data_IF_729047303260
#
_entry.id   IF_729047303260
#
_cell.length_a   1.000
_cell.length_b   1.000
_cell.length_c   1.000
_cell.angle_alpha   90.00
_cell.angle_beta   90.00
_cell.angle_gamma   90.00
#
_symmetry.space_group_name_H-M   'P 1'
#
loop_
_entity.id
_entity.type
_entity.pdbx_description
1 polymer ?
#
# COMPACT_ATOMS: atom_id res chain seq x y z
N UNK A 1 -9.52 -5.81 19.53
CA UNK A 1 -9.83 -4.32 18.41
C UNK A 1 -8.84 -5.18 17.11
N UNK A 2 -9.71 -5.11 16.21
CA UNK A 2 -9.28 -5.64 14.88
C UNK A 2 -9.10 -3.99 13.84
N UNK A 3 -8.54 -3.72 13.19
CA UNK A 3 -8.03 -2.12 12.31
C UNK A 3 -7.92 -2.93 10.91
N UNK A 4 -8.32 -2.40 9.89
CA UNK A 4 -8.00 -2.89 8.35
C UNK A 4 -7.65 -1.64 7.97
N UNK A 5 -6.83 -1.17 6.61
CA UNK A 5 -6.51 -0.03 6.33
C UNK A 5 -6.14 -0.11 4.78
N UNK A 6 -5.32 -1.30 4.44
CA UNK A 6 -5.60 -1.68 3.36
C UNK A 6 -6.80 -2.25 2.45
N UNK A 7 -6.87 -1.13 2.13
CA UNK A 7 -8.91 -1.16 1.62
C UNK A 7 -9.21 -0.20 1.83
N UNK A 8 -11.05 -0.55 2.09
CA UNK A 8 -11.74 -0.05 2.71
C UNK A 8 -11.40 0.11 4.12
N UNK A 9 -11.72 1.09 5.23
CA UNK A 9 -11.56 1.48 6.75
C UNK A 9 -12.54 0.56 7.34
N UNK A 10 -11.85 -0.48 7.68
CA UNK A 10 -12.66 -1.12 8.90
C UNK A 10 -12.34 -1.09 10.05
N UNK A 11 -12.40 -1.02 11.53
CA UNK A 11 -12.58 -1.26 12.38
C UNK A 11 -13.84 -1.66 13.56
N UNK A 12 -13.46 -2.77 14.05
CA UNK A 12 -14.31 -3.89 14.73
C UNK A 12 -13.81 -4.21 16.53
N UNK A 13 -14.26 -3.73 17.60
CA UNK A 13 -14.07 -4.66 18.59
C UNK A 13 -15.33 -5.22 19.06
N UNK A 14 -14.94 -6.83 19.41
CA UNK A 14 -16.17 -7.84 19.33
C UNK A 14 -17.61 -8.09 18.42
N UNK A 15 -16.76 -8.02 17.35
CA UNK A 15 -17.82 -7.37 15.76
C UNK A 15 -18.52 -6.39 15.80
N UNK A 16 -18.26 -5.34 16.78
CA UNK A 16 -19.49 -4.22 16.83
C UNK A 16 -18.38 -3.37 16.32
N UNK A 17 -18.92 -2.41 14.97
CA UNK A 17 -17.71 -1.27 14.40
C UNK A 17 -17.62 -0.27 15.54
N UNK A 18 -16.42 0.15 15.73
CA UNK A 18 -16.23 1.30 16.51
C UNK A 18 -15.76 2.65 15.26
N UNK A 19 -16.17 2.70 14.23
CA UNK A 19 -16.01 3.47 12.90
C UNK A 19 -17.16 4.53 13.10
N UNK A 20 -16.82 5.98 12.79
CA UNK A 20 -17.84 7.01 12.86
C UNK A 20 -18.24 7.02 11.64
N UNK A 21 -19.53 7.40 11.02
CA UNK A 21 -20.28 7.67 9.56
C UNK A 21 -20.01 8.75 9.17
N UNK A 22 -19.62 9.97 9.83
CA UNK A 22 -19.29 10.77 9.73
C UNK A 22 -17.49 11.32 9.13
N UNK A 23 -17.36 11.84 7.85
CA UNK A 23 -15.97 11.78 6.77
C UNK A 23 -15.18 12.39 8.33
N UNK A 24 -14.92 13.19 8.70
CA UNK A 24 -13.94 14.12 9.43
C UNK A 24 -13.55 13.25 11.13
N UNK A 25 -14.47 12.25 11.54
CA UNK A 25 -14.39 11.65 12.86
C UNK A 25 -13.23 10.42 12.06
N UNK A 26 -14.06 10.12 10.67
CA UNK A 26 -13.56 8.88 10.13
C UNK A 26 -11.72 8.95 9.03
N UNK A 27 -11.84 10.36 9.13
CA UNK A 27 -10.11 10.68 9.11
C UNK A 27 -9.67 10.86 9.77
N UNK A 28 -9.78 11.27 11.06
CA UNK A 28 -8.99 11.50 12.51
C UNK A 28 -8.84 10.20 13.15
N UNK A 29 -9.70 8.79 12.39
CA UNK A 29 -9.64 7.84 13.22
C UNK A 29 -8.71 6.99 12.69
N UNK A 30 -8.75 7.26 10.71
CA UNK A 30 -7.47 6.47 10.07
C UNK A 30 -6.52 6.62 10.32
N UNK A 31 -5.90 8.60 10.18
CA UNK A 31 -4.45 9.04 10.76
C UNK A 31 -4.46 8.18 12.04
N UNK A 32 -4.74 8.10 13.10
CA UNK A 32 -4.48 7.70 14.32
C UNK A 32 -4.08 6.17 13.86
N UNK A 33 -4.85 4.99 13.04
CA UNK A 33 -5.21 3.97 12.91
C UNK A 33 -3.60 3.79 12.27
N UNK A 34 -3.35 4.03 11.15
CA UNK A 34 -2.22 4.41 10.36
C UNK A 34 -0.73 4.50 11.20
N UNK A 35 -1.06 5.20 12.34
CA UNK A 35 -0.13 5.62 13.43
C UNK A 35 -0.09 5.32 14.49
N UNK A 36 -1.14 3.89 14.74
CA UNK A 36 -1.07 2.98 16.43
C UNK A 36 0.25 3.25 17.21
N UNK A 37 -0.24 3.21 18.09
CA UNK A 37 0.65 3.49 18.99
C UNK A 37 2.29 4.52 19.03
N UNK A 38 1.58 4.99 18.07
CA UNK A 38 2.65 6.50 17.96
C UNK A 38 1.37 8.22 18.56
N UNK A 39 2.29 8.60 19.41
CA UNK A 39 1.16 10.06 19.39
C UNK A 39 1.24 11.05 18.02
N UNK A 40 0.04 11.12 17.36
CA UNK A 40 -0.22 12.02 16.34
C UNK A 40 -0.53 13.62 17.28
N UNK A 41 0.33 14.37 16.73
CA UNK A 41 0.00 16.02 17.51
C UNK A 41 -0.99 16.23 16.51
N UNK A 42 -1.97 17.38 17.70
CA UNK A 42 -2.65 17.99 17.15
C UNK A 42 -2.45 18.77 16.19
N UNK A 43 -1.79 19.72 15.87
CA UNK A 43 -1.09 20.43 14.99
C UNK A 43 -1.42 19.55 13.46
N UNK A 44 -1.44 18.29 14.06
CA UNK A 44 -0.95 17.43 12.45
C UNK A 44 -2.65 16.80 12.06
N UNK A 45 -3.42 16.54 13.12
CA UNK A 45 -4.71 16.78 12.65
C UNK A 45 -5.54 17.83 12.10
N UNK A 46 -5.11 19.10 12.67
CA UNK A 46 -5.74 20.63 11.53
C UNK A 46 -5.18 20.36 10.62
N UNK A 47 -3.86 20.26 10.11
CA UNK A 47 -3.12 19.79 9.18
C UNK A 47 -4.41 19.01 7.86
N UNK A 48 -4.42 17.54 8.69
CA UNK A 48 -4.94 16.66 8.08
C UNK A 48 -6.78 17.00 7.58
N UNK A 49 -7.19 17.97 8.70
CA UNK A 49 -9.05 17.98 8.66
C UNK A 49 -9.21 19.25 7.71
N UNK A 50 -8.37 20.35 8.04
CA UNK A 50 -8.59 21.23 7.63
C UNK A 50 -7.72 22.41 7.10
N UNK A 51 -6.34 21.92 6.08
CA UNK A 51 -5.01 22.12 5.35
C UNK A 51 -4.89 23.52 6.78
N UNK A 52 -4.16 24.46 5.53
CA UNK A 52 -3.70 25.68 5.94
C UNK A 52 -5.41 26.96 6.91
N UNK A 53 -6.16 26.57 6.64
CA UNK A 53 -7.84 27.13 6.81
C UNK A 53 -8.72 26.62 8.06
N UNK A 54 -7.85 26.15 9.10
CA UNK A 54 -8.35 25.70 10.44
C UNK A 54 -9.58 26.68 10.60
N UNK A 55 -11.18 26.15 10.95
CA UNK A 55 -12.06 27.40 11.62
C UNK A 55 -11.52 27.87 13.37
N UNK A 56 -11.91 28.90 13.63
CA UNK A 56 -12.07 29.65 15.11
C UNK A 56 -12.17 28.36 16.06
N UNK A 57 -13.36 27.68 15.83
CA UNK A 57 -13.59 26.99 16.55
C UNK A 57 -12.86 25.18 15.92
N UNK A 58 -11.83 25.01 15.88
CA UNK A 58 -11.14 23.93 15.23
C UNK A 58 -10.75 22.97 16.87
N UNK A 59 -9.98 23.59 17.68
CA UNK A 59 -10.08 22.46 18.35
C UNK A 59 -11.41 22.40 19.45
N UNK A 60 -12.06 22.93 19.29
CA UNK A 60 -14.12 22.25 20.25
C UNK A 60 -14.18 21.32 19.29
N UNK A 61 -13.98 21.20 17.99
CA UNK A 61 -14.43 20.48 16.88
C UNK A 61 -13.64 19.30 17.08
N UNK A 62 -12.51 19.53 16.91
CA UNK A 62 -11.53 18.32 17.27
C UNK A 62 -12.04 17.10 18.89
N UNK A 63 -11.81 18.32 19.51
CA UNK A 63 -12.58 17.64 21.07
C UNK A 63 -13.91 16.61 20.92
N UNK A 64 -14.56 17.36 19.99
CA UNK A 64 -16.24 16.78 19.82
C UNK A 64 -15.54 15.31 18.91
N UNK A 65 -14.79 15.26 17.70
CA UNK A 65 -14.76 14.22 17.07
C UNK A 65 -13.86 13.14 18.29
N UNK A 66 -13.20 13.51 18.68
CA UNK A 66 -12.60 12.43 19.91
C UNK A 66 -13.36 11.43 21.00
N UNK A 67 -14.22 12.78 21.53
CA UNK A 67 -15.25 12.29 22.44
C UNK A 67 -16.41 11.67 21.68
N UNK A 68 -16.66 11.66 20.47
CA UNK A 68 -17.23 10.57 19.69
C UNK A 68 -16.73 9.12 19.51
N UNK A 69 -15.17 9.30 18.79
CA UNK A 69 -14.35 7.70 18.57
C UNK A 69 -14.79 7.11 20.06
N UNK A 70 -14.40 7.96 21.02
CA UNK A 70 -14.21 7.56 22.19
C UNK A 70 -15.46 6.84 22.95
N UNK A 71 -16.82 7.49 22.66
CA UNK A 71 -17.94 6.88 22.92
C UNK A 71 -18.21 5.67 22.29
N UNK A 72 -17.66 5.52 20.67
CA UNK A 72 -18.27 4.56 19.90
C UNK A 72 -17.19 3.28 20.76
N UNK A 73 -15.79 3.26 20.76
CA UNK A 73 -14.70 2.59 21.44
C UNK A 73 -15.34 1.71 22.90
N UNK A 74 -16.05 2.34 23.36
CA UNK A 74 -16.98 2.51 24.74
C UNK A 74 -17.90 1.24 24.76
N UNK A 75 -18.62 1.91 23.68
CA UNK A 75 -20.03 1.45 23.30
C UNK A 75 -19.80 0.00 22.95
N UNK A 76 -18.87 -0.72 22.23
CA UNK A 76 -18.42 -1.41 21.51
C UNK A 76 -17.10 -2.41 23.03
N UNK A 77 -16.79 -1.45 23.90
CA UNK A 77 -16.23 -2.36 24.86
C UNK A 77 -14.71 -2.41 25.00
N UNK A 78 -13.96 -1.26 24.41
CA UNK A 78 -12.80 -0.88 24.57
C UNK A 78 -12.06 0.30 24.75
N UNK A 79 -11.21 0.54 25.40
CA UNK A 79 -10.76 2.55 25.76
C UNK A 79 -8.93 2.66 24.81
N UNK A 80 -9.13 2.64 23.84
CA UNK A 80 -8.23 2.51 22.94
C UNK A 80 -7.46 3.56 22.70
N UNK A 81 -8.42 5.16 23.05
CA UNK A 81 -7.81 6.39 21.96
C UNK A 81 -7.47 6.81 23.62
N UNK A 82 -6.26 6.85 23.57
CA UNK A 82 -5.60 7.88 24.73
C UNK A 82 -4.91 9.54 24.50
N UNK A 83 -5.15 10.04 25.18
CA UNK A 83 -4.76 11.70 24.50
C UNK A 83 -3.11 11.52 25.87
N UNK A 84 -2.01 12.04 25.08
CA UNK A 84 -0.74 12.35 25.14
C UNK A 84 -0.50 13.78 25.41
N UNK A 85 0.63 14.45 25.83
CA UNK A 85 1.03 15.88 25.74
C UNK A 85 0.72 16.22 24.44
N UNK A 86 -0.02 17.12 23.90
CA UNK A 86 -0.39 17.54 22.74
C UNK A 86 -0.67 16.87 21.55
N UNK A 87 -1.24 15.71 21.96
CA UNK A 87 -1.47 14.83 20.71
C UNK A 87 -2.70 13.85 21.08
N UNK A 88 -2.80 12.77 20.27
CA UNK A 88 -4.16 11.58 20.77
C UNK A 88 -2.86 10.30 19.78
N UNK A 89 -3.37 9.47 20.60
CA UNK A 89 -2.94 7.85 20.23
C UNK A 89 -4.07 7.15 20.39
N UNK A 90 -3.95 6.18 19.33
CA UNK A 90 -4.46 4.65 19.15
C UNK A 90 -3.75 3.78 19.96
N UNK A 91 -4.07 3.86 20.87
CA UNK A 91 -2.79 2.78 21.77
C UNK A 91 -3.36 1.12 22.07
N UNK A 92 -3.24 0.70 20.92
CA UNK A 92 -3.47 -0.92 20.46
C UNK A 92 -1.97 -1.61 20.56
N UNK A 93 -1.91 -2.98 20.19
CA UNK A 93 -0.72 -3.55 19.75
C UNK A 93 -0.56 -3.30 17.95
N UNK A 94 0.18 -3.54 17.77
CA UNK A 94 0.70 -3.64 16.12
C UNK A 94 -0.06 -4.28 15.11
N UNK A 95 -0.24 -5.43 15.98
CA UNK A 95 -1.44 -6.61 15.54
C UNK A 95 -2.63 -6.06 15.09
N UNK A 96 -2.82 -5.76 15.44
CA UNK A 96 -4.54 -4.99 15.47
C UNK A 96 -4.91 -4.32 14.57
N UNK A 97 -3.51 -3.77 13.83
CA UNK A 97 -3.52 -3.54 11.75
C UNK A 97 -3.23 -4.55 11.10
N UNK A 98 -3.92 -4.16 10.19
CA UNK A 98 -3.73 -5.28 8.97
C UNK A 98 -2.16 -5.15 8.18
N UNK A 99 -1.67 -3.89 8.18
CA UNK A 99 -0.58 -3.52 7.60
C UNK A 99 1.12 -3.93 8.16
N UNK A 100 0.52 -4.02 9.86
CA UNK A 100 1.42 -4.67 10.48
C UNK A 100 2.12 -6.63 10.05
N UNK A 101 0.85 -6.81 9.71
CA UNK A 101 0.87 -7.95 9.11
C UNK A 101 1.50 -8.58 7.79
N UNK A 102 1.19 -7.10 6.96
CA UNK A 102 1.18 -6.93 5.59
C UNK A 102 3.02 -6.64 5.82
N UNK A 103 3.61 -6.00 6.52
CA UNK A 103 4.93 -5.51 6.71
C UNK A 103 6.00 -6.61 7.06
N UNK A 104 5.59 -7.47 8.04
CA UNK A 104 5.92 -9.10 8.54
C UNK A 104 6.10 -10.11 7.43
N UNK A 105 4.82 -10.32 6.63
CA UNK A 105 5.22 -11.06 5.83
C UNK A 105 6.10 -10.84 4.60
N UNK A 106 6.00 -9.13 4.04
CA UNK A 106 6.84 -8.64 3.49
C UNK A 106 8.40 -9.26 3.56
N UNK A 107 8.67 -8.45 4.58
CA UNK A 107 10.32 -8.96 5.38
C UNK A 107 10.44 -10.69 5.10
N UNK A 108 9.33 -11.05 5.62
CA UNK A 108 9.33 -12.37 5.57
C UNK A 108 10.16 -13.05 3.97
N UNK A 109 9.30 -12.02 3.11
CA UNK A 109 9.48 -12.54 1.72
C UNK A 109 10.97 -12.18 1.39
N UNK A 110 11.55 -11.20 1.95
CA UNK A 110 12.95 -10.60 1.39
C UNK A 110 14.06 -11.39 2.20
N UNK A 111 13.83 -12.22 3.21
CA UNK A 111 14.69 -12.86 4.06
C UNK A 111 14.74 -14.12 3.53
N UNK A 112 13.52 -14.80 2.59
CA UNK A 112 13.36 -16.03 1.88
C UNK A 112 14.44 -15.43 0.74
N UNK A 113 14.14 -14.82 -0.29
CA UNK A 113 15.25 -13.98 -1.36
C UNK A 113 16.21 -14.18 -1.21
N UNK A 114 16.69 -13.39 -0.22
CA UNK A 114 18.39 -13.37 0.32
C UNK A 114 18.79 -15.00 0.66
N UNK A 115 17.92 -15.63 0.92
CA UNK A 115 18.29 -17.47 0.98
C UNK A 115 17.73 -18.06 0.17
N UNK A 116 17.99 -17.22 -1.00
CA UNK A 116 17.34 -17.78 -2.13
C UNK A 116 16.22 -18.94 -2.57
N UNK A 117 15.65 -19.02 -1.33
CA UNK A 117 14.33 -20.02 -0.90
C UNK A 117 13.03 -19.12 -1.98
N UNK A 118 13.32 -19.18 -2.93
CA UNK A 118 12.15 -18.17 -4.02
C UNK A 118 10.37 -19.04 -3.73
N UNK A 119 10.63 -20.04 -3.85
CA UNK A 119 9.47 -20.76 -3.31
C UNK A 119 8.99 -20.05 -1.86
N UNK A 120 9.25 -20.12 -1.07
CA UNK A 120 9.25 -19.05 0.25
C UNK A 120 8.41 -18.18 -0.47
N UNK A 121 9.83 -17.34 -0.62
CA UNK A 121 9.45 -15.72 -1.18
C UNK A 121 8.00 -15.40 -1.51
N UNK A 122 7.54 -16.64 -2.81
CA UNK A 122 6.05 -16.26 -3.62
C UNK A 122 5.40 -16.19 -2.51
N UNK A 123 5.45 -17.00 -1.91
CA UNK A 123 4.23 -17.55 -0.82
C UNK A 123 4.13 -16.66 0.31
N UNK A 124 5.30 -16.02 1.04
CA UNK A 124 5.22 -15.09 1.98
C UNK A 124 4.59 -13.37 1.23
N UNK A 125 5.00 -12.94 -0.18
CA UNK A 125 4.65 -11.74 -1.30
C UNK A 125 3.05 -11.94 -1.37
N UNK A 126 2.56 -13.53 -1.85
CA UNK A 126 1.35 -13.30 -1.79
C UNK A 126 0.58 -13.27 -1.21
N UNK A 127 1.05 -14.08 -0.06
CA UNK A 127 -0.34 -14.23 1.42
C UNK A 127 -0.25 -11.97 1.99
N UNK A 128 0.48 -11.33 1.86
CA UNK A 128 1.17 -10.04 2.21
C UNK A 128 -0.06 -9.35 1.41
N UNK A 129 -0.33 -9.44 -0.28
CA UNK A 129 -1.00 -9.24 -1.05
C UNK A 129 -2.08 -9.54 -1.02
N UNK A 130 -2.48 -10.50 -0.37
CA UNK A 130 -3.82 -10.67 -0.08
C UNK A 130 -4.82 -10.76 0.99
N UNK A 131 -3.86 -9.84 2.09
CA UNK A 131 -4.43 -9.00 3.00
C UNK A 131 -5.05 -7.61 1.97
N UNK A 132 -4.26 -7.35 1.08
CA UNK A 132 -5.17 -6.27 0.66
C UNK A 132 -6.60 -6.09 -0.19
N UNK A 133 -7.73 -5.33 0.04
CA UNK A 133 -9.14 -5.73 -0.46
C UNK A 133 -9.27 -4.48 -1.03
N UNK A 134 -8.49 -3.35 -1.85
CA UNK A 134 -8.72 -2.66 -2.29
C UNK A 134 -7.42 -1.30 -2.53
N UNK A 135 -7.56 -0.28 -3.20
CA UNK A 135 -6.73 0.78 -2.78
C UNK A 135 -6.97 1.02 -1.02
N UNK A 136 -5.58 1.44 -0.82
CA UNK A 136 -5.63 1.92 0.83
C UNK A 136 -6.57 2.68 1.23
N UNK A 137 -7.02 3.13 2.18
CA UNK A 137 -8.32 3.81 2.91
C UNK A 137 -8.87 4.66 1.94
N UNK A 138 -9.26 4.03 0.52
CA UNK A 138 -10.16 4.29 -0.35
C UNK A 138 -11.45 4.93 -0.22
N UNK A 139 -11.99 4.56 1.26
CA UNK A 139 -13.54 5.37 1.45
C UNK A 139 -13.03 6.59 2.49
N UNK A 140 -12.31 6.78 3.03
CA UNK A 140 -12.07 8.36 3.65
C UNK A 140 -10.95 9.61 3.15
N UNK A 141 -11.74 10.81 2.99
CA UNK A 141 -11.18 11.56 2.43
C UNK A 141 -9.30 11.68 3.17
N UNK A 142 -8.31 12.04 2.38
CA UNK A 142 -7.28 12.45 2.98
C UNK A 142 -7.03 13.78 2.65
N UNK A 143 -5.98 14.45 3.57
CA UNK A 143 -5.47 15.66 3.90
C UNK A 143 -3.77 15.47 3.53
N UNK A 144 -2.58 16.30 3.58
CA UNK A 144 -1.60 16.41 3.66
C UNK A 144 -0.54 14.74 4.80
N UNK A 145 -1.27 14.70 5.71
CA UNK A 145 -0.70 13.44 6.49
C UNK A 145 -1.22 12.12 6.29
N UNK A 146 -2.44 11.94 5.74
CA UNK A 146 -3.12 10.78 5.02
C UNK A 146 -2.91 10.06 3.71
N UNK A 147 -2.72 11.54 3.01
CA UNK A 147 -2.13 11.19 1.61
C UNK A 147 -0.48 10.62 1.21
N UNK A 148 0.41 10.97 2.32
CA UNK A 148 1.43 10.71 2.23
C UNK A 148 1.67 9.01 2.61
N UNK A 149 1.15 8.66 3.46
CA UNK A 149 0.69 7.15 3.97
C UNK A 149 0.20 6.18 2.96
N UNK A 150 -0.60 6.81 2.63
CA UNK A 150 -1.79 6.36 1.35
C UNK A 150 -0.75 6.08 0.28
N UNK A 151 -0.08 7.01 -0.30
CA UNK A 151 1.08 6.47 -1.23
C UNK A 151 2.33 5.87 -0.75
N UNK A 152 2.57 5.68 0.44
CA UNK A 152 3.82 4.81 0.81
C UNK A 152 3.26 3.36 1.07
N UNK A 153 2.17 2.91 1.33
CA UNK A 153 1.96 2.00 1.33
C UNK A 153 1.43 1.28 -0.16
N UNK A 154 0.67 2.16 -1.04
CA UNK A 154 0.53 1.72 -2.44
C UNK A 154 2.12 1.72 -2.76
N UNK A 155 2.87 2.54 -2.95
CA UNK A 155 4.38 2.01 -3.73
C UNK A 155 4.98 1.12 -2.39
N UNK A 156 4.63 0.37 -1.76
CA UNK A 156 4.71 -0.80 -1.45
C UNK A 156 4.60 -1.44 -1.72
N UNK A 157 3.12 -1.54 -1.61
CA UNK A 157 2.64 -2.86 -2.57
C UNK A 157 2.63 -3.15 -3.71
N UNK A 158 2.89 -1.91 -4.73
CA UNK A 158 3.80 -2.38 -5.95
C UNK A 158 5.10 -2.95 -6.03
N UNK A 159 5.56 -2.26 -5.00
CA UNK A 159 7.33 -3.34 -5.10
C UNK A 159 7.36 -4.82 -4.41
N UNK A 160 5.86 -5.13 -3.55
CA UNK A 160 5.65 -6.26 -3.10
C UNK A 160 4.94 -7.21 -4.32
N UNK A 161 4.74 -6.24 -4.85
CA UNK A 161 4.11 -7.22 -6.67
C UNK A 161 4.84 -7.37 -7.32
N UNK A 162 5.93 -6.44 -7.73
CA UNK A 162 7.38 -6.61 -8.44
C UNK A 162 8.27 -8.16 -7.89
N UNK A 163 8.25 -7.68 -6.42
CA UNK A 163 9.33 -9.12 -5.52
C UNK A 163 8.73 -9.97 -5.62
N UNK A 164 7.13 -10.48 -6.02
CA UNK A 164 5.95 -11.57 -6.21
C UNK A 164 6.40 -12.37 -7.66
N UNK A 165 6.64 -11.29 -8.70
CA UNK A 165 6.18 -11.37 -9.45
C UNK A 165 8.03 -11.80 -10.00
N UNK A 166 8.92 -11.08 -9.46
CA UNK A 166 10.67 -12.11 -9.66
C UNK A 166 10.83 -13.36 -8.91
N UNK A 167 10.05 -13.70 -7.75
CA UNK A 167 10.26 -15.02 -7.25
C UNK A 167 9.58 -16.14 -8.38
N UNK A 168 8.46 -15.70 -8.36
CA UNK A 168 7.41 -16.72 -9.25
C UNK A 168 8.10 -17.12 -10.50
N UNK A 169 8.97 -15.73 -11.23
CA UNK A 169 9.53 -16.22 -12.37
C UNK A 169 10.84 -17.19 -11.99
N UNK A 170 11.64 -17.09 -11.04
CA UNK A 170 12.48 -17.80 -10.31
C UNK A 170 12.49 -19.43 -10.44
N UNK A 171 11.07 -19.28 -10.13
CA UNK A 171 10.50 -20.95 -9.88
C UNK A 171 9.85 -21.36 -11.05
N UNK A 172 10.06 -20.45 -12.08
CA UNK A 172 9.63 -20.89 -13.21
C UNK A 172 8.04 -21.57 -13.61
N UNK A 173 7.49 -20.23 -13.16
CA UNK A 173 5.95 -19.53 -13.18
C UNK A 173 5.39 -18.85 -14.07
N UNK A 174 6.57 -18.52 -15.45
CA UNK A 174 6.23 -17.74 -16.28
C UNK A 174 4.99 -17.67 -17.34
N UNK A 175 4.20 -18.48 -17.10
CA UNK A 175 3.31 -18.74 -18.18
C UNK A 175 1.95 -18.11 -17.34
N UNK A 176 1.68 -18.03 -15.93
CA UNK A 176 0.82 -18.19 -15.21
C UNK A 176 0.94 -16.43 -15.21
N UNK A 177 2.23 -16.14 -15.53
CA UNK A 177 2.34 -13.89 -14.86
C UNK A 177 1.73 -13.56 -16.39
N UNK A 178 1.83 -13.83 -17.53
CA UNK A 178 1.55 -13.20 -18.75
C UNK A 178 0.14 -12.61 -18.07
N UNK A 179 -0.73 -13.09 -18.34
CA UNK A 179 -2.01 -12.14 -18.00
C UNK A 179 -2.07 -10.85 -17.46
N UNK A 180 -1.14 -11.17 -16.21
CA UNK A 180 -1.53 -10.33 -14.80
C UNK A 180 -0.36 -9.02 -15.55
N UNK A 181 1.00 -9.37 -15.95
CA UNK A 181 1.90 -8.57 -16.51
C UNK A 181 1.66 -7.88 -17.44
N UNK A 182 0.91 -8.21 -18.38
CA UNK A 182 0.22 -7.34 -19.72
C UNK A 182 -0.58 -6.28 -19.43
N UNK A 183 -1.38 -7.08 -17.79
CA UNK A 183 -2.43 -5.77 -17.71
C UNK A 183 -1.52 -4.91 -16.36
N UNK A 184 -0.91 -5.01 -15.59
CA UNK A 184 0.25 -4.34 -14.79
C UNK A 184 1.03 -3.19 -15.77
N UNK A 185 1.71 -3.45 -16.87
CA UNK A 185 2.74 -2.99 -17.92
C UNK A 185 1.57 -1.64 -18.44
N UNK A 186 0.20 -2.00 -18.82
CA UNK A 186 -0.39 -1.03 -19.48
C UNK A 186 -1.48 -0.17 -18.38
N UNK A 187 -0.91 -0.78 -17.15
CA UNK A 187 -1.41 0.39 -15.92
C UNK A 187 -0.32 1.03 -15.85
N UNK A 188 0.96 1.09 -15.80
CA UNK A 188 2.26 1.42 -15.16
C UNK A 188 2.78 1.64 -16.35
N UNK A 189 2.72 2.24 -17.24
CA UNK A 189 3.60 2.29 -18.96
C UNK A 189 4.76 3.15 -19.03
N UNK A 190 5.25 3.60 -17.68
CA UNK A 190 6.39 3.88 -17.59
C UNK A 190 7.69 3.21 -16.52
N UNK A 191 6.99 1.95 -16.09
CA UNK A 191 7.82 1.19 -15.19
C UNK A 191 8.48 0.45 -15.84
N UNK A 192 9.59 0.21 -16.14
CA UNK A 192 10.62 0.04 -16.73
C UNK A 192 10.70 -2.07 -16.25
N UNK A 193 10.79 -2.04 -14.99
CA UNK A 193 10.81 -3.25 -13.83
C UNK A 193 9.72 -4.73 -13.97
N UNK A 194 8.66 -3.45 -14.40
CA UNK A 194 7.23 -4.39 -14.69
C UNK A 194 7.44 -5.01 -16.44
N UNK A 195 7.97 -3.90 -17.33
CA UNK A 195 8.32 -4.24 -18.75
C UNK A 195 9.29 -5.90 -18.67
N UNK A 196 10.18 -5.60 -17.65
CA UNK A 196 11.64 -6.03 -17.62
C UNK A 196 10.79 -7.67 -17.35
N UNK A 197 10.20 -7.94 -16.29
CA UNK A 197 9.53 -8.75 -16.44
C UNK A 197 8.34 -9.51 -17.23
N UNK A 198 7.40 -8.72 -17.49
CA UNK A 198 6.98 -8.95 -18.92
C UNK A 198 7.72 -9.88 -20.37
N UNK A 199 9.01 -8.92 -20.58
CA UNK A 199 9.50 -9.49 -21.53
C UNK A 199 10.49 -10.76 -21.12
N UNK A 200 10.70 -11.07 -19.98
CA UNK A 200 11.13 -12.50 -19.70
C UNK A 200 10.45 -13.72 -19.24
N UNK A 201 9.61 -12.98 -19.17
CA UNK A 201 7.96 -14.04 -19.20
C UNK A 201 7.53 -14.62 -20.25
N UNK A 202 7.67 -13.66 -21.44
CA UNK A 202 6.87 -14.12 -22.76
C UNK A 202 8.17 -14.63 -23.51
N UNK A 203 9.71 -13.98 -23.12
CA UNK A 203 10.73 -15.01 -23.81
C UNK A 203 10.86 -16.39 -23.34
N UNK A 204 10.85 -16.95 -22.14
CA UNK A 204 10.48 -18.04 -21.69
C UNK A 204 9.51 -18.92 -21.95
N UNK A 205 8.04 -18.43 -21.87
CA UNK A 205 6.94 -18.68 -22.95
C UNK A 205 7.33 -18.95 -24.37
N UNK A 206 8.11 -18.52 -24.69
CA UNK A 206 8.43 -19.47 -26.54
C UNK A 206 8.06 -17.74 -27.15
N UNK A 207 7.61 -16.60 -26.70
CA UNK A 207 6.85 -15.41 -27.41
C UNK A 207 8.24 -14.84 -27.39
N UNK A 208 9.24 -15.13 -28.10
CA UNK A 208 9.87 -14.13 -28.29
C UNK A 208 9.44 -12.64 -28.92
N UNK A 209 9.37 -12.78 -30.13
CA UNK A 209 8.57 -11.47 -30.96
C UNK A 209 7.63 -10.79 -29.84
N UNK A 210 7.05 -10.83 -29.21
CA UNK A 210 6.27 -9.87 -28.02
C UNK A 210 7.22 -9.70 -27.12
N UNK A 211 8.21 -10.35 -26.58
CA UNK A 211 8.55 -9.55 -25.49
C UNK A 211 9.74 -8.27 -26.48
N UNK A 212 10.06 -8.52 -27.60
CA UNK A 212 10.60 -7.68 -28.78
C UNK A 212 9.56 -6.35 -28.70
N UNK A 213 8.48 -6.64 -28.85
CA UNK A 213 6.95 -5.31 -29.32
C UNK A 213 6.89 -4.76 -27.46
N UNK A 214 7.05 -5.58 -26.51
CA UNK A 214 6.39 -5.09 -25.07
C UNK A 214 8.11 -3.58 -25.22
N UNK A 215 9.25 -4.22 -25.07
CA UNK A 215 10.25 -3.17 -25.09
C UNK A 215 10.31 -2.45 -26.04
N UNK A 216 9.50 -2.21 -26.99
CA UNK A 216 9.13 -0.59 -28.20
C UNK A 216 8.52 0.20 -27.72
N UNK A 217 7.10 -0.52 -27.09
CA UNK A 217 6.20 0.43 -26.29
C UNK A 217 6.73 0.85 -25.71
N UNK A 218 7.38 0.29 -24.63
CA UNK A 218 7.56 0.98 -23.83
C UNK A 218 8.67 1.89 -23.64
N UNK A 219 9.86 1.97 -24.81
CA UNK A 219 10.45 2.95 -25.05
C UNK A 219 10.24 4.10 -25.64
N UNK A 220 8.70 3.62 -26.64
CA UNK A 220 8.30 4.93 -27.38
C UNK A 220 7.14 6.00 -26.09
N UNK A 221 6.89 4.83 -25.15
CA UNK A 221 6.28 5.77 -24.18
C UNK A 221 7.04 6.58 -23.35
N UNK A 222 8.52 6.28 -23.04
CA UNK A 222 9.71 6.98 -22.07
C UNK A 222 10.17 8.03 -23.09
N UNK A 223 10.36 7.74 -23.99
CA UNK A 223 11.23 8.61 -25.42
C UNK A 223 9.77 9.93 -25.08
N UNK A 224 8.33 9.21 -25.26
CA UNK A 224 7.24 10.48 -25.64
C UNK A 224 6.86 11.28 -24.71
N UNK A 225 6.63 10.38 -23.33
CA UNK A 225 6.41 11.28 -21.73
C UNK A 225 7.66 12.08 -21.13
N UNK A 226 8.93 11.38 -20.48
CA UNK A 226 9.89 11.75 -20.28
C UNK A 226 11.24 12.48 -21.15
N UNK A 227 10.97 12.41 -22.10
CA UNK A 227 12.52 12.78 -23.38
C UNK A 227 13.35 11.99 -22.81
N UNK A 228 13.48 10.45 -22.58
CA UNK A 228 14.67 9.74 -22.17
C UNK A 228 14.45 8.32 -22.72
N UNK A 229 15.77 7.83 -23.06
CA UNK A 229 16.29 6.22 -23.16
C UNK A 229 15.60 5.39 -21.98
N UNK A 230 15.28 3.96 -22.43
CA UNK A 230 15.00 2.91 -21.57
C UNK A 230 17.13 2.63 -20.78
N UNK A 231 16.47 2.51 -19.71
CA UNK A 231 17.78 2.09 -18.43
C UNK A 231 19.17 1.04 -19.11
N UNK A 232 19.84 1.17 -18.89
CA UNK A 232 20.97 0.09 -19.28
C UNK A 232 20.52 -1.30 -19.32
N UNK A 233 19.83 -1.34 -17.72
CA UNK A 233 19.11 -3.17 -17.84
C UNK A 233 18.25 -3.46 -18.56
N UNK A 234 17.62 -2.38 -18.82
CA UNK A 234 16.84 -2.97 -19.76
C UNK A 234 16.62 -3.39 -21.34
N UNK A 235 18.26 -2.05 -21.54
CA UNK A 235 18.73 -2.75 -22.51
C UNK A 235 19.33 -3.60 -22.97
N UNK A 236 19.96 -3.87 -22.05
CA UNK A 236 20.56 -5.57 -21.74
C UNK A 236 19.53 -6.82 -22.09
N UNK A 237 18.56 -6.40 -21.32
CA UNK A 237 17.74 -7.65 -22.07
C UNK A 237 17.01 -7.69 -23.06
N UNK A 238 16.89 -6.65 -23.26
CA UNK A 238 16.23 -6.05 -25.15
C UNK A 238 17.30 -7.25 -25.86
N UNK A 239 18.82 -6.97 -26.16
CA UNK A 239 19.89 -7.47 -26.64
C UNK A 239 20.35 -8.94 -26.37
N UNK A 240 19.72 -9.17 -24.79
CA UNK A 240 19.96 -10.63 -24.72
C UNK A 240 19.05 -11.84 -25.61
N UNK A 241 17.78 -10.66 -26.22
CA UNK A 241 16.78 -11.65 -26.76
C UNK A 241 16.64 -11.18 -27.85
N UNK A 242 17.83 -10.69 -28.74
CA UNK A 242 17.87 -10.61 -30.29
C UNK A 242 19.09 -11.70 -30.58
#
# INVERSE_FOLDING_TARGET
MEIRVLGMLEATEHHRSVLPSAAKPRQVFALLAVRAGRVVPVPTLFAELWGDRPPRSAHATLQTYVKQLRRLMRDAGCDALGTRFGGYVLDVPSTAVDVADYERLVEAGREAVERADHETAAHHFRAALDLWRGPALVDVPTGDSLSIEVTRLEDSRLSTVECRIDAELRCGRHHVLLSELAVLTARHPLNENLCAHHMTALARSGRQFQALEAYRTLRTTLVRELGVEPSSRLRSLHLSLL
#
